data_IF_843167925368
#
_entry.id   IF_843167925368
#
_cell.length_a   1.000
_cell.length_b   1.000
_cell.length_c   1.000
_cell.angle_alpha   90.00
_cell.angle_beta   90.00
_cell.angle_gamma   90.00
#
_symmetry.space_group_name_H-M   'P 1'
#
loop_
_entity.id
_entity.type
_entity.pdbx_description
1 polymer ?
#
# COMPACT_ATOMS: atom_id res chain seq x y z
N UNK A 1 2.38 0.37 21.01
CA UNK A 1 2.61 2.12 21.24
C UNK A 1 2.48 1.72 22.67
N UNK A 2 1.17 1.30 23.51
CA UNK A 2 1.51 1.31 25.11
C UNK A 2 2.90 0.81 25.86
N UNK A 3 3.32 -0.37 25.43
CA UNK A 3 4.94 -0.75 25.61
C UNK A 3 5.84 0.05 26.06
N UNK A 4 6.22 1.18 25.05
CA UNK A 4 7.07 1.70 25.09
C UNK A 4 6.27 3.50 25.70
N UNK A 5 5.62 3.52 26.24
CA UNK A 5 5.00 4.86 27.09
C UNK A 5 4.97 6.33 26.42
N UNK A 6 4.35 5.48 25.50
CA UNK A 6 4.31 6.92 24.84
C UNK A 6 2.31 6.86 24.33
N UNK A 7 1.60 7.84 24.98
CA UNK A 7 0.56 8.30 24.68
C UNK A 7 0.06 8.48 23.26
N UNK A 8 -1.22 8.05 22.74
CA UNK A 8 -1.94 7.76 21.41
C UNK A 8 -2.11 9.30 21.09
N UNK A 9 -1.79 9.77 19.78
CA UNK A 9 -2.12 11.37 19.29
C UNK A 9 -2.51 10.53 18.36
N UNK A 10 -4.24 11.77 17.92
CA UNK A 10 -4.84 11.50 16.73
C UNK A 10 -4.18 11.48 15.64
N UNK A 11 -4.23 10.62 14.55
CA UNK A 11 -3.35 11.28 13.03
C UNK A 11 -4.36 12.22 12.29
N UNK A 12 -3.42 13.26 12.07
CA UNK A 12 -3.83 14.62 10.87
C UNK A 12 -4.97 13.71 9.75
N UNK A 13 -5.90 14.39 9.80
CA UNK A 13 -7.01 13.69 8.61
C UNK A 13 -6.16 13.52 7.40
N UNK A 14 -5.60 15.03 7.21
CA UNK A 14 -4.96 15.44 6.12
C UNK A 14 -3.71 14.03 5.51
N UNK A 15 -3.81 13.16 6.24
CA UNK A 15 -1.91 12.23 6.80
C UNK A 15 -2.80 10.94 6.73
N UNK A 16 -4.05 10.94 7.46
CA UNK A 16 -4.19 9.60 7.47
C UNK A 16 -4.86 8.61 5.71
N UNK A 17 -3.58 8.38 5.46
CA UNK A 17 -3.85 7.95 4.00
C UNK A 17 -4.55 6.36 3.96
N UNK A 18 -4.83 5.57 5.10
CA UNK A 18 -5.50 4.53 4.54
C UNK A 18 -6.96 5.18 4.70
N UNK A 19 -7.37 6.01 6.15
CA UNK A 19 -9.00 6.54 5.81
C UNK A 19 -9.32 7.32 4.31
N UNK A 20 -8.08 7.67 3.97
CA UNK A 20 -8.31 9.14 2.92
C UNK A 20 -8.65 7.77 1.26
N UNK A 21 -7.82 6.76 1.41
CA UNK A 21 -8.23 5.57 0.23
C UNK A 21 -9.77 4.94 0.53
N UNK A 22 -9.71 4.78 1.70
CA UNK A 22 -11.46 4.23 1.94
C UNK A 22 -11.98 5.05 1.39
N UNK A 23 -12.18 6.54 2.02
CA UNK A 23 -13.25 7.40 1.37
C UNK A 23 -13.27 7.89 0.18
N UNK A 24 -12.21 7.57 -0.97
CA UNK A 24 -12.47 7.19 -2.50
C UNK A 24 -12.56 5.91 -3.03
N UNK A 25 -13.50 5.30 -2.43
CA UNK A 25 -13.83 3.60 -2.75
C UNK A 25 -12.76 3.22 -3.20
N UNK A 26 -11.67 3.12 -2.06
CA UNK A 26 -10.79 1.83 -2.72
C UNK A 26 -10.61 1.43 -1.31
N UNK A 27 -9.99 -0.01 -2.25
CA UNK A 27 -10.43 -1.13 -0.71
C UNK A 27 -11.67 -1.72 -0.31
N UNK A 28 -11.86 -2.78 0.32
CA UNK A 28 -12.66 -3.30 0.71
C UNK A 28 -13.25 -2.25 2.18
N UNK A 29 -14.58 -1.67 2.08
CA UNK A 29 -14.91 -0.53 3.35
C UNK A 29 -14.83 -1.41 4.47
N UNK A 30 -14.58 -0.97 5.37
CA UNK A 30 -14.54 -1.79 7.16
C UNK A 30 -15.58 -2.07 7.35
N UNK A 31 -16.87 -1.40 7.34
CA UNK A 31 -18.62 -1.38 7.47
C UNK A 31 -18.35 -3.00 7.06
N UNK A 32 -17.99 -3.43 5.00
CA UNK A 32 -18.44 -4.51 5.02
C UNK A 32 -17.79 -6.05 6.02
N UNK A 33 -16.28 -5.46 5.92
CA UNK A 33 -15.70 -7.00 6.60
C UNK A 33 -16.21 -6.69 8.27
N UNK A 34 -16.95 -6.08 8.42
CA UNK A 34 -17.54 -6.14 10.00
C UNK A 34 -18.97 -7.00 9.43
N UNK A 35 -19.24 -6.71 8.98
CA UNK A 35 -20.61 -8.11 8.70
C UNK A 35 -20.59 -9.31 8.49
N UNK A 36 -21.36 -10.24 9.10
CA UNK A 36 -21.50 -11.50 9.16
C UNK A 36 -22.17 -12.01 7.75
N UNK A 37 -21.43 -11.34 6.72
CA UNK A 37 -22.50 -11.44 5.26
C UNK A 37 -20.82 -12.10 4.39
N UNK A 38 -20.96 -13.33 3.79
CA UNK A 38 -19.49 -14.00 2.87
C UNK A 38 -19.19 -12.64 1.71
N UNK A 39 -18.14 -12.41 1.68
CA UNK A 39 -17.72 -11.84 0.33
C UNK A 39 -18.17 -12.68 -0.38
N UNK A 40 -18.05 -11.96 -1.61
CA UNK A 40 -18.11 -12.27 -2.73
C UNK A 40 -16.89 -12.11 -3.63
N UNK A 41 -16.70 -12.62 -5.12
CA UNK A 41 -15.23 -12.74 -5.91
C UNK A 41 -15.44 -11.17 -6.37
N UNK A 42 -16.17 -10.61 -6.20
CA UNK A 42 -15.70 -9.21 -6.77
C UNK A 42 -15.09 -8.62 -5.74
N UNK A 43 -15.62 -8.35 -4.31
CA UNK A 43 -15.19 -7.91 -3.29
C UNK A 43 -13.63 -8.51 -3.07
N UNK A 44 -13.53 -9.97 -2.95
CA UNK A 44 -12.10 -10.59 -3.23
C UNK A 44 -11.06 -10.14 -4.13
N UNK A 45 -11.78 -9.75 -5.57
CA UNK A 45 -11.09 -9.02 -6.61
C UNK A 45 -10.71 -7.80 -6.32
N UNK A 46 -12.02 -6.56 -5.64
CA UNK A 46 -11.31 -5.27 -5.66
C UNK A 46 -10.47 -5.20 -4.20
N UNK A 47 -10.35 -5.98 -3.15
CA UNK A 47 -9.47 -6.19 -2.45
C UNK A 47 -8.11 -6.36 -2.56
N UNK A 48 -8.34 -7.86 -3.37
CA UNK A 48 -6.57 -7.85 -3.74
C UNK A 48 -6.11 -6.84 -4.95
N UNK A 49 -6.90 -6.06 -6.11
CA UNK A 49 -6.58 -4.88 -6.99
C UNK A 49 -6.13 -3.67 -5.78
N UNK A 50 -6.71 -3.35 -4.54
CA UNK A 50 -6.55 -2.63 -3.79
C UNK A 50 -4.64 -2.90 -3.43
N UNK A 51 -4.66 -3.92 -2.36
CA UNK A 51 -3.92 -4.76 -1.84
C UNK A 51 -2.28 -4.46 -2.90
N UNK A 52 -2.58 -5.21 -3.57
CA UNK A 52 -1.56 -5.22 -4.79
C UNK A 52 -0.75 -3.75 -5.20
N UNK A 53 -2.03 -2.83 -5.27
CA UNK A 53 -1.74 -1.40 -5.53
C UNK A 53 -0.64 -0.61 -4.61
N UNK A 54 -1.29 -1.11 -3.15
CA UNK A 54 -0.66 -0.66 -2.33
C UNK A 54 0.72 -1.06 -1.28
N UNK A 55 0.67 -2.59 -1.82
CA UNK A 55 2.05 -3.48 -1.72
C UNK A 55 2.89 -2.94 -2.66
N UNK A 56 2.63 -2.45 -3.83
CA UNK A 56 3.44 -2.03 -4.65
C UNK A 56 4.24 -0.72 -4.37
N UNK A 57 3.33 0.17 -3.76
CA UNK A 57 3.90 1.29 -3.19
C UNK A 57 4.99 1.07 -2.07
N UNK A 58 4.33 0.04 -1.15
CA UNK A 58 5.44 -0.34 0.19
C UNK A 58 6.63 -0.92 -0.41
N UNK A 59 6.52 -1.50 -1.14
CA UNK A 59 7.88 -2.62 -1.71
C UNK A 59 8.56 -1.37 -1.82
N UNK A 60 8.41 -0.65 -2.99
CA UNK A 60 8.55 0.35 -4.00
C UNK A 60 9.90 1.38 -2.89
N UNK A 61 8.67 1.59 -1.62
CA UNK A 61 9.62 2.98 -0.69
C UNK A 61 10.68 2.04 0.19
N UNK A 62 10.33 0.94 0.43
CA UNK A 62 10.73 0.23 1.29
C UNK A 62 12.08 -0.51 1.01
N UNK A 63 12.59 -0.54 -0.63
CA UNK A 63 13.55 -0.60 -0.95
C UNK A 63 14.40 0.70 -0.99
N UNK A 64 13.51 1.24 -0.82
CA UNK A 64 14.64 2.84 -0.58
C UNK A 64 15.12 2.90 0.61
N UNK A 65 14.69 3.04 1.07
CA UNK A 65 14.28 2.66 2.93
C UNK A 65 15.79 1.37 3.23
N UNK A 66 15.76 0.65 2.95
CA UNK A 66 16.69 -0.56 2.76
C UNK A 66 17.91 -0.11 2.25
N UNK A 67 17.42 1.01 1.34
CA UNK A 67 19.45 1.40 0.42
C UNK A 67 19.92 1.95 1.59
N UNK A 68 18.99 2.77 2.48
CA UNK A 68 20.08 4.10 3.10
C UNK A 68 20.16 3.38 4.93
N UNK A 69 19.00 2.77 5.04
CA UNK A 69 19.31 2.19 6.40
C UNK A 69 19.22 0.44 6.96
N UNK A 70 19.42 -0.22 5.62
CA UNK A 70 20.55 -1.75 5.91
C UNK A 70 21.26 -1.77 7.22
N UNK A 71 22.20 -0.92 7.27
CA UNK A 71 23.20 -1.37 8.58
C UNK A 71 23.42 -0.48 9.06
N UNK A 72 22.31 0.56 9.52
CA UNK A 72 22.03 1.00 10.90
C UNK A 72 21.48 0.24 11.87
N UNK A 73 22.42 0.24 13.02
CA UNK A 73 22.28 -0.44 14.13
C UNK A 73 21.30 -0.51 14.87
N UNK A 74 20.29 0.27 14.82
CA UNK A 74 18.96 0.12 15.45
C UNK A 74 17.88 -0.32 14.62
N UNK A 75 17.96 -0.11 13.20
CA UNK A 75 16.29 0.20 12.61
C UNK A 75 17.23 -0.97 11.10
N UNK A 76 18.23 -1.36 11.41
CA UNK A 76 18.36 -2.26 9.81
C UNK A 76 17.38 -3.79 10.06
N UNK A 77 17.37 -4.18 11.17
CA UNK A 77 17.06 -5.68 11.38
C UNK A 77 15.60 -5.35 10.74
N UNK A 78 14.84 -4.21 11.42
CA UNK A 78 13.68 -3.86 11.66
C UNK A 78 13.09 -3.60 9.85
N UNK A 79 14.39 -2.96 9.19
CA UNK A 79 14.01 -2.34 7.70
C UNK A 79 14.03 -3.51 6.52
N UNK A 80 15.16 -4.36 7.02
CA UNK A 80 15.29 -5.76 6.36
C UNK A 80 14.01 -6.47 6.06
N UNK A 81 13.38 -7.12 7.87
CA UNK A 81 12.38 -7.48 8.12
C UNK A 81 10.93 -7.07 7.29
N UNK A 82 10.49 -6.00 7.07
CA UNK A 82 9.46 -5.16 6.60
C UNK A 82 9.40 -5.44 5.44
N UNK A 83 10.97 -4.98 4.31
CA UNK A 83 10.80 -5.07 3.12
C UNK A 83 10.43 -6.72 2.91
N UNK A 84 10.81 -7.29 3.31
CA UNK A 84 11.22 -8.53 2.87
C UNK A 84 9.57 -8.97 2.89
N UNK A 85 8.70 -8.82 4.00
CA UNK A 85 7.35 -8.86 3.88
C UNK A 85 6.61 -8.07 3.14
N UNK A 86 6.75 -7.00 2.51
CA UNK A 86 6.43 -6.29 1.46
C UNK A 86 6.30 -7.31 0.29
N UNK A 87 7.82 -7.67 0.00
CA UNK A 87 8.08 -8.56 -1.20
C UNK A 87 7.14 -9.59 -0.77
N UNK A 88 6.84 -10.18 -0.31
CA UNK A 88 6.07 -11.58 0.00
C UNK A 88 4.41 -10.74 -0.39
N UNK A 89 4.00 -9.97 0.34
CA UNK A 89 2.71 -9.40 0.01
C UNK A 89 2.37 -8.86 -1.38
N UNK A 90 3.60 -8.45 -1.76
CA UNK A 90 3.22 -7.91 -3.25
C UNK A 90 2.93 -9.10 -4.13
N UNK A 91 4.18 -10.23 -4.12
CA UNK A 91 3.94 -11.81 -4.36
C UNK A 91 2.66 -12.26 -4.61
N UNK A 92 2.40 -12.51 -3.47
CA UNK A 92 0.85 -13.13 -3.04
C UNK A 92 -0.28 -12.63 -3.78
N UNK A 93 -0.71 -11.15 -3.78
CA UNK A 93 -1.41 -10.26 -4.45
C UNK A 93 -1.09 -10.72 -6.23
N UNK A 94 -0.41 -10.29 -6.62
CA UNK A 94 0.03 -11.19 -8.01
C UNK A 94 -0.14 -12.17 -8.19
N UNK A 95 -0.22 -13.28 -7.68
CA UNK A 95 -0.11 -14.48 -7.56
C UNK A 95 -1.46 -15.01 -7.51
N UNK A 96 -2.51 -14.33 -6.68
CA UNK A 96 -3.96 -14.45 -6.64
C UNK A 96 -4.99 -14.15 -7.31
N UNK A 97 -4.37 -12.72 -7.92
CA UNK A 97 -5.03 -12.05 -9.18
C UNK A 97 -4.94 -12.89 -10.14
N UNK A 98 -3.44 -13.15 -10.65
CA UNK A 98 -3.53 -14.29 -12.19
C UNK A 98 -4.49 -15.71 -11.74
N UNK A 99 -4.70 -15.88 -10.80
CA UNK A 99 -5.09 -17.48 -9.85
C UNK A 99 -6.95 -17.16 -10.90
N UNK A 100 -7.57 -15.55 -10.17
CA UNK A 100 -8.35 -15.17 -10.59
C UNK A 100 -8.80 -14.82 -12.34
N UNK A 101 -7.58 -13.71 -12.96
CA UNK A 101 -7.47 -14.27 -14.26
C UNK A 101 -7.97 -15.12 -15.33
N UNK A 102 -6.54 -16.24 -14.67
CA UNK A 102 -6.88 -17.61 -15.66
C UNK A 102 -8.51 -18.27 -15.32
N UNK A 103 -9.20 -17.97 -14.30
CA UNK A 103 -10.48 -18.13 -14.16
C UNK A 103 -11.78 -17.39 -14.52
N UNK A 104 -11.09 -16.65 -15.19
CA UNK A 104 -12.23 -15.09 -16.36
C UNK A 104 -12.29 -14.12 -15.89
N UNK A 105 -11.78 -13.71 -14.21
CA UNK A 105 -12.18 -12.55 -14.38
C UNK A 105 -11.19 -10.96 -14.85
N UNK A 106 -10.59 -11.61 -15.25
CA UNK A 106 -9.20 -10.69 -16.15
C UNK A 106 -9.86 -9.14 -16.06
N UNK A 107 -11.02 -8.70 -17.10
CA UNK A 107 -11.47 -7.80 -17.26
C UNK A 107 -11.81 -6.73 -15.77
N UNK A 108 -12.12 -7.88 -15.12
CA UNK A 108 -13.09 -7.00 -13.89
C UNK A 108 -11.52 -6.22 -12.63
N UNK A 109 -10.48 -7.52 -12.89
CA UNK A 109 -9.62 -7.10 -12.58
C UNK A 109 -8.29 -5.74 -12.97
N UNK A 110 -8.50 -5.98 -14.17
CA UNK A 110 -8.11 -4.40 -15.09
C UNK A 110 -8.49 -3.77 -14.61
N UNK A 111 -9.93 -3.40 -14.58
CA UNK A 111 -10.27 -2.42 -14.28
C UNK A 111 -10.64 -1.58 -12.45
N UNK A 112 -10.57 -2.65 -11.67
CA UNK A 112 -10.31 -2.72 -10.07
C UNK A 112 -8.79 -2.01 -9.93
N UNK A 113 -7.96 -2.54 -10.68
CA UNK A 113 -6.39 -1.69 -10.80
C UNK A 113 -6.49 -0.65 -11.19
N UNK A 114 -6.99 -0.42 -12.11
CA UNK A 114 -6.82 1.00 -12.73
C UNK A 114 -7.70 2.19 -11.78
N UNK A 115 -8.44 1.43 -11.02
CA UNK A 115 -9.32 2.63 -10.59
C UNK A 115 -8.37 2.76 -9.16
N UNK A 116 -7.75 1.89 -8.52
CA UNK A 116 -7.18 1.63 -7.61
C UNK A 116 -5.80 2.61 -7.68
N UNK A 117 -5.33 2.33 -8.60
CA UNK A 117 -4.19 2.82 -9.29
C UNK A 117 -3.89 4.52 -9.47
N UNK A 118 -5.16 4.90 -9.76
CA UNK A 118 -5.11 6.43 -10.09
C UNK A 118 -5.59 7.06 -8.88
N UNK A 119 -6.24 6.61 -8.32
CA UNK A 119 -6.92 7.05 -7.00
C UNK A 119 -5.63 7.14 -5.84
N UNK A 120 -5.06 5.83 -5.35
CA UNK A 120 -3.90 5.72 -4.71
C UNK A 120 -3.17 7.18 -5.05
N UNK A 121 -2.48 7.06 -6.53
CA UNK A 121 -1.45 8.42 -6.61
C UNK A 121 -1.76 9.67 -6.96
N UNK A 122 -3.07 9.83 -6.46
CA UNK A 122 -3.93 11.01 -6.08
C UNK A 122 -3.75 10.95 -4.80
N UNK A 123 -4.20 10.12 -3.70
CA UNK A 123 -3.90 10.44 -2.32
C UNK A 123 -2.67 10.04 -1.59
N UNK A 124 -1.83 9.49 -2.21
CA UNK A 124 -0.24 9.51 -1.83
C UNK A 124 0.41 11.16 -2.26
N UNK A 125 0.06 11.67 -3.44
CA UNK A 125 0.34 12.92 -2.95
C UNK A 125 0.16 14.21 -2.62
N UNK A 126 -1.38 14.28 -2.24
CA UNK A 126 -1.83 14.76 -1.30
C UNK A 126 -1.21 14.70 0.10
N UNK A 127 -1.20 12.99 0.36
CA UNK A 127 -0.85 12.95 2.15
C UNK A 127 0.53 13.24 2.10
N UNK A 128 1.27 13.19 1.07
CA UNK A 128 3.17 13.45 0.50
C UNK A 128 3.57 15.28 0.52
N UNK A 129 2.11 15.96 0.33
CA UNK A 129 1.94 17.40 0.61
C UNK A 129 1.81 17.58 2.11
N UNK A 130 0.82 17.15 2.39
CA UNK A 130 0.78 17.43 4.27
C UNK A 130 1.64 16.98 4.97
N UNK A 131 2.34 15.59 4.72
CA UNK A 131 3.36 15.54 5.59
C UNK A 131 4.26 16.28 5.67
N UNK A 132 4.75 16.63 4.56
CA UNK A 132 5.70 17.76 4.10
C UNK A 132 5.76 19.10 5.04
N UNK A 133 4.85 19.46 4.70
CA UNK A 133 4.15 20.77 5.05
C UNK A 133 3.82 20.74 6.94
N UNK A 134 3.63 19.21 7.51
CA UNK A 134 3.65 19.39 9.12
C UNK A 134 5.06 19.50 9.43
N UNK A 135 5.90 18.50 8.80
CA UNK A 135 7.46 18.39 8.83
C UNK A 135 7.79 19.51 8.73
N UNK A 136 7.88 20.83 7.41
CA UNK A 136 8.60 22.05 7.62
C UNK A 136 8.05 22.59 8.28
N UNK A 137 6.65 22.94 9.10
CA UNK A 137 6.48 23.78 10.23
C UNK A 137 6.92 23.48 11.70
N UNK A 138 7.40 22.13 11.81
CA UNK A 138 7.39 21.23 13.19
C UNK A 138 8.91 21.25 12.88
N UNK A 139 10.33 21.36 12.04
CA UNK A 139 11.83 21.81 11.65
C UNK A 139 11.59 23.31 11.69
N UNK A 140 10.70 24.02 11.30
CA UNK A 140 11.20 25.73 11.23
C UNK A 140 11.85 25.62 9.05
N UNK A 141 11.74 24.64 8.06
CA UNK A 141 11.97 24.94 7.10
C UNK A 141 12.08 26.41 6.45
N UNK A 142 12.99 26.87 5.65
CA UNK A 142 12.75 27.68 4.90
C UNK A 142 11.12 27.65 3.71
N UNK A 143 10.93 28.75 3.46
CA UNK A 143 9.78 28.45 2.27
C UNK A 143 10.28 28.01 1.21
N UNK A 144 11.07 28.64 0.34
CA UNK A 144 11.88 27.70 -0.47
C UNK A 144 12.20 26.42 -0.19
N UNK A 145 12.53 25.54 0.27
CA UNK A 145 12.72 24.45 0.61
C UNK A 145 11.76 24.02 0.60
N UNK A 146 10.40 23.89 1.22
CA UNK A 146 8.93 23.81 1.16
C UNK A 146 8.21 23.70 0.03
N UNK A 147 8.56 25.11 -0.52
CA UNK A 147 8.12 24.81 -2.52
C UNK A 147 8.98 23.85 -3.28
N UNK A 148 10.36 24.02 -3.00
CA UNK A 148 11.14 23.07 -3.85
C UNK A 148 11.04 21.20 -3.72
N UNK A 149 10.28 21.07 -1.97
CA UNK A 149 9.65 19.98 -2.06
C UNK A 149 7.99 19.13 -2.93
N UNK A 150 7.97 20.79 -2.39
CA UNK A 150 6.31 20.59 -2.79
C UNK A 150 6.34 20.49 -4.63
N UNK A 151 6.85 21.24 -5.14
CA UNK A 151 7.38 20.75 -6.76
C UNK A 151 7.82 19.32 -6.97
N UNK A 152 8.60 19.11 -6.22
CA UNK A 152 9.17 17.86 -6.76
C UNK A 152 8.03 16.46 -6.28
N UNK A 153 6.94 16.73 -5.25
CA UNK A 153 5.88 15.77 -5.08
C UNK A 153 5.22 15.67 -6.58
N UNK A 154 4.74 16.78 -6.70
CA UNK A 154 3.70 17.34 -8.11
C UNK A 154 4.69 16.94 -9.47
N UNK A 155 5.73 17.21 -9.52
CA UNK A 155 6.77 16.20 -10.69
C UNK A 155 6.65 14.65 -10.86
N UNK A 156 6.71 14.05 -9.45
CA UNK A 156 6.82 12.82 -9.36
C UNK A 156 5.12 12.38 -9.46
N UNK A 157 4.14 13.30 -9.17
CA UNK A 157 2.85 12.96 -9.73
C UNK A 157 2.21 12.63 -11.35
N UNK A 158 2.78 13.95 -11.84
CA UNK A 158 2.58 14.22 -12.96
C UNK A 158 3.76 13.30 -13.95
N UNK A 159 4.40 12.29 -13.28
CA UNK A 159 4.82 11.52 -14.23
C UNK A 159 4.34 10.10 -13.87
N UNK A 160 3.55 10.06 -12.54
CA UNK A 160 2.99 8.59 -12.06
C UNK A 160 1.20 8.58 -12.83
N UNK A 161 0.69 9.95 -13.36
CA UNK A 161 -0.06 9.93 -13.80
C UNK A 161 -0.12 9.91 -15.89
N UNK A 162 1.19 10.40 -15.69
CA UNK A 162 1.08 10.17 -17.19
C UNK A 162 1.83 8.77 -17.91
N UNK A 163 2.01 7.83 -17.12
CA UNK A 163 2.95 6.73 -17.37
C UNK A 163 3.07 5.46 -16.32
N UNK A 164 3.89 6.11 -15.33
CA UNK A 164 4.47 5.32 -14.10
C UNK A 164 3.14 4.54 -13.56
N UNK A 165 1.93 4.63 -13.36
CA UNK A 165 0.63 4.29 -12.99
C UNK A 165 0.71 2.35 -13.93
N UNK A 166 1.44 2.36 -14.72
CA UNK A 166 1.26 1.11 -15.59
C UNK A 166 2.22 -0.11 -14.91
N UNK A 167 3.42 0.78 -13.93
CA UNK A 167 3.92 -0.61 -12.73
C UNK A 167 2.58 -1.18 -11.76
N UNK A 168 1.73 -0.20 -11.55
CA UNK A 168 0.86 -0.61 -10.28
C UNK A 168 -0.43 -1.60 -10.81
N UNK A 169 -0.29 -1.56 -11.88
CA UNK A 169 -1.19 -2.73 -12.75
C UNK A 169 -1.13 -3.66 -13.53
N UNK A 170 0.15 -3.40 -13.33
CA UNK A 170 0.82 -5.09 -14.60
C UNK A 170 1.21 -6.26 -13.30
N UNK A 171 0.47 -7.13 -14.22
CA UNK A 171 0.65 -8.27 -13.36
C UNK A 171 1.67 -9.39 -14.22
N UNK A 172 2.25 -10.21 -13.46
CA UNK A 172 3.58 -11.03 -13.79
C UNK A 172 3.45 -11.83 -12.89
N UNK A 173 4.13 -12.93 -13.17
CA UNK A 173 4.13 -14.71 -12.65
C UNK A 173 5.40 -14.16 -10.88
N UNK A 174 5.27 -14.52 -10.03
CA UNK A 174 6.07 -14.04 -9.00
C UNK A 174 7.44 -14.87 -9.09
N UNK A 175 8.53 -14.27 -8.65
CA UNK A 175 9.51 -15.67 -8.73
C UNK A 175 9.40 -16.29 -7.21
N UNK A 176 9.20 -15.46 -6.52
CA UNK A 176 8.63 -17.00 -5.11
C UNK A 176 6.62 -16.81 -5.14
N UNK A 177 6.72 -18.05 -5.87
CA UNK A 177 5.34 -18.45 -5.38
C UNK A 177 4.87 -19.05 -4.24
N UNK A 178 4.03 -19.13 -3.40
CA UNK A 178 3.03 -19.53 -2.40
C UNK A 178 3.87 -18.70 -0.68
N UNK A 179 4.19 -17.33 -1.33
CA UNK A 179 4.96 -16.38 -0.44
C UNK A 179 4.23 -16.05 0.81
N UNK A 180 2.68 -16.23 1.45
CA UNK A 180 2.11 -16.18 2.57
C UNK A 180 1.90 -17.79 3.02
N UNK A 181 2.30 -18.83 2.15
CA UNK A 181 1.78 -20.00 2.46
C UNK A 181 2.28 -20.71 3.70
N UNK A 182 1.85 -20.79 4.34
CA UNK A 182 2.45 -21.76 6.12
C UNK A 182 1.80 -22.86 5.66
N UNK A 183 2.34 -23.68 6.97
CA UNK A 183 2.32 -25.48 7.02
C UNK A 183 0.12 -25.63 7.34
N UNK A 184 -0.49 -26.19 6.89
CA UNK A 184 -1.87 -26.43 7.07
C UNK A 184 -2.26 -25.89 8.58
N UNK A 185 -2.90 -25.43 9.00
CA UNK A 185 -3.66 -25.23 10.03
C UNK A 185 -4.73 -26.60 10.39
N UNK A 186 -4.45 -27.44 11.33
CA UNK A 186 -5.48 -28.24 11.53
C UNK A 186 -6.88 -27.27 11.55
N UNK A 187 -7.76 -27.91 10.92
CA UNK A 187 -9.27 -27.69 10.68
C UNK A 187 -9.32 -27.29 12.20
N UNK A 188 -10.41 -26.57 12.99
CA UNK A 188 -11.26 -26.73 13.97
C UNK A 188 -12.54 -27.61 14.02
N UNK A 189 -11.87 -28.55 14.74
CA UNK A 189 -13.06 -29.52 14.94
C UNK A 189 -14.00 -28.66 15.22
N UNK A 190 -15.44 -29.71 14.64
CA UNK A 190 -17.08 -29.03 14.87
C UNK A 190 -17.06 -29.54 15.76
N UNK A 191 -17.39 -28.57 17.00
CA UNK A 191 -18.27 -28.75 18.15
C UNK A 191 -19.47 -28.82 18.26
#
# INVERSE_FOLDING_TARGET
MKKRGLEPVPVPWDTDYTMLLENNGIGLAHDKLRRDEPLTVQDIVTYLAHSRVTEQRASEQMTLLRRHFADHPDLGRAVRMISDDEDNHLAYCHEELLRFAYAGHGRAIQRALRECALAEIRVYRDVSLAVMAHMGRILGWPRSKAAVLAAGIHAVYAYERAGGWRRMVSLKTPERRDALGGPANPEPEAA
#
